data_IF_671689373469
#
_entry.id   IF_671689373469
#
_cell.length_a   1.000
_cell.length_b   1.000
_cell.length_c   1.000
_cell.angle_alpha   90.00
_cell.angle_beta   90.00
_cell.angle_gamma   90.00
#
_symmetry.space_group_name_H-M   'P 1'
#
loop_
_entity.id
_entity.type
_entity.pdbx_description
1 polymer ?
#
# COMPACT_ATOMS: atom_id res chain seq x y z
N UNK A 1 17.37 58.98 30.99
CA UNK A 1 16.18 59.04 31.79
C UNK A 1 15.51 58.29 30.63
N UNK A 2 14.80 57.00 31.73
CA UNK A 2 13.48 56.34 31.50
C UNK A 2 12.55 56.17 30.26
N UNK A 3 12.61 54.16 30.67
CA UNK A 3 11.65 53.77 31.39
C UNK A 3 10.13 54.18 30.84
N UNK A 4 9.16 53.67 30.78
CA UNK A 4 8.08 52.18 30.85
C UNK A 4 7.39 52.03 30.21
N UNK A 5 6.83 50.62 30.30
CA UNK A 5 6.00 50.08 29.84
C UNK A 5 4.39 50.58 29.95
N UNK A 6 3.55 49.89 29.59
CA UNK A 6 2.43 49.36 30.11
C UNK A 6 1.45 48.80 29.00
N UNK A 7 1.39 46.90 28.55
CA UNK A 7 0.36 46.36 29.28
C UNK A 7 -1.11 46.67 28.86
N UNK A 8 -1.36 46.01 28.45
CA UNK A 8 -2.77 45.57 27.77
C UNK A 8 -3.21 44.17 27.60
N UNK A 9 -3.87 43.92 28.75
CA UNK A 9 -3.96 41.79 28.64
C UNK A 9 -5.46 41.60 27.99
N UNK A 10 -5.27 40.50 27.78
CA UNK A 10 -6.79 39.27 27.65
C UNK A 10 -6.38 38.40 26.45
N UNK A 11 -6.52 37.20 26.58
CA UNK A 11 -6.34 36.23 27.62
C UNK A 11 -7.93 35.90 27.65
N UNK A 12 -7.54 34.40 26.86
CA UNK A 12 -8.60 33.09 27.09
C UNK A 12 -8.52 32.03 26.34
N UNK A 13 -8.12 31.20 26.50
CA UNK A 13 -8.52 29.80 27.12
C UNK A 13 -8.97 28.65 25.62
N UNK A 14 -8.33 27.71 25.19
CA UNK A 14 -8.21 26.40 25.25
C UNK A 14 -8.29 25.50 24.08
N UNK A 15 -7.87 24.42 23.86
CA UNK A 15 -7.86 23.64 23.63
C UNK A 15 -6.52 22.16 22.75
N UNK A 16 -6.35 21.14 23.85
CA UNK A 16 -6.01 20.19 23.63
C UNK A 16 -6.36 20.08 22.39
N UNK A 17 -5.46 19.59 21.33
CA UNK A 17 -5.30 18.40 20.62
C UNK A 17 -4.54 17.40 20.53
N UNK A 18 -4.38 16.60 21.18
CA UNK A 18 -3.41 15.14 21.04
C UNK A 18 -3.36 14.94 19.64
N UNK A 19 -2.23 14.20 19.30
CA UNK A 19 -1.59 13.91 18.02
C UNK A 19 -3.01 13.12 17.19
N UNK A 20 -2.63 13.00 16.28
CA UNK A 20 -3.35 12.20 15.27
C UNK A 20 -2.90 12.29 13.74
N UNK A 21 -1.72 11.53 13.40
CA UNK A 21 -1.36 11.92 11.81
C UNK A 21 -0.95 10.47 11.36
N UNK A 22 -1.57 9.34 11.84
CA UNK A 22 -0.97 7.88 11.88
C UNK A 22 -2.80 7.01 11.53
N UNK A 23 -3.40 7.83 10.41
CA UNK A 23 -5.01 7.05 10.19
C UNK A 23 -5.22 7.75 8.86
N UNK A 24 -3.91 7.91 7.92
CA UNK A 24 -4.24 7.88 6.59
C UNK A 24 -4.56 6.75 5.91
N UNK A 25 -4.57 5.07 6.43
CA UNK A 25 -4.80 3.64 5.79
C UNK A 25 -6.42 3.25 6.15
N UNK A 26 -6.75 3.92 7.91
CA UNK A 26 -8.25 3.41 8.25
C UNK A 26 -9.44 4.13 7.65
N UNK A 27 -9.38 5.28 7.19
CA UNK A 27 -10.27 5.81 6.60
C UNK A 27 -10.73 5.32 4.81
N UNK A 28 -9.74 4.44 4.75
CA UNK A 28 -9.96 3.88 3.32
C UNK A 28 -10.95 2.32 3.13
N UNK A 29 -11.42 2.04 4.63
CA UNK A 29 -12.30 0.72 4.20
C UNK A 29 -13.99 1.60 3.97
N UNK A 30 -13.71 2.12 4.84
CA UNK A 30 -15.64 2.80 4.52
C UNK A 30 -15.89 3.78 3.73
N UNK A 31 -15.21 4.40 2.82
CA UNK A 31 -15.61 5.04 1.89
C UNK A 31 -15.87 3.95 0.35
N UNK A 32 -15.67 2.18 0.63
CA UNK A 32 -15.51 1.32 -0.29
C UNK A 32 -16.88 1.14 -0.75
N UNK A 33 -17.76 1.58 -0.34
CA UNK A 33 -19.41 0.89 -0.63
C UNK A 33 -20.24 2.20 -1.84
N UNK A 34 -19.57 3.73 -1.75
CA UNK A 34 -19.80 5.03 -2.81
C UNK A 34 -19.69 5.07 -3.74
N UNK A 35 -18.59 4.40 -3.82
CA UNK A 35 -17.44 5.02 -5.06
C UNK A 35 -17.46 3.65 -6.56
N UNK A 36 -18.37 2.83 -6.13
CA UNK A 36 -18.50 1.48 -7.85
C UNK A 36 -18.89 2.25 -8.72
N UNK A 37 -19.68 3.44 -8.43
CA UNK A 37 -20.03 4.23 -9.39
C UNK A 37 -19.94 5.31 -10.55
N UNK A 38 -18.46 5.59 -10.03
CA UNK A 38 -17.47 6.42 -10.84
C UNK A 38 -16.34 5.93 -10.95
N UNK A 39 -16.18 4.95 -10.92
CA UNK A 39 -14.80 4.61 -11.06
C UNK A 39 -14.79 3.75 -12.67
N UNK A 40 -14.00 4.63 -13.39
CA UNK A 40 -13.64 4.60 -14.90
C UNK A 40 -13.91 2.82 -15.36
N UNK A 41 -14.10 2.64 -16.68
CA UNK A 41 -14.25 1.11 -16.63
C UNK A 41 -12.88 0.45 -16.97
N UNK A 42 -11.86 2.23 -17.23
CA UNK A 42 -11.17 1.59 -17.91
C UNK A 42 -9.85 1.63 -16.40
N UNK A 43 -10.50 2.66 -15.52
CA UNK A 43 -9.23 1.96 -14.60
C UNK A 43 -8.47 1.14 -14.10
N UNK A 44 -7.20 0.94 -13.70
CA UNK A 44 -6.89 -0.40 -12.85
C UNK A 44 -7.42 -1.28 -12.01
N UNK A 45 -7.62 -2.91 -11.85
CA UNK A 45 -8.69 -3.44 -11.29
C UNK A 45 -7.56 -4.80 -11.19
N UNK A 46 -7.65 -4.92 -9.97
CA UNK A 46 -6.70 -6.21 -9.39
C UNK A 46 -8.08 -7.29 -9.74
N UNK A 47 -7.85 -8.38 -10.39
CA UNK A 47 -8.67 -9.55 -11.02
C UNK A 47 -8.00 -10.54 -9.71
N UNK A 48 -7.15 -10.86 -9.75
CA UNK A 48 -6.95 -11.60 -8.80
C UNK A 48 -4.99 -11.33 -8.06
N UNK A 49 -5.02 -12.17 -7.01
CA UNK A 49 -3.97 -12.19 -6.25
C UNK A 49 -3.81 -12.88 -5.23
N UNK A 50 -2.40 -13.10 -4.62
CA UNK A 50 -2.26 -13.85 -3.19
C UNK A 50 -3.21 -13.88 -2.51
N UNK A 51 -3.60 -15.41 -1.49
CA UNK A 51 -4.45 -14.99 -0.41
C UNK A 51 -3.85 -14.33 1.03
N UNK A 52 -5.01 -13.94 1.13
CA UNK A 52 -4.51 -12.49 1.84
C UNK A 52 -4.42 -12.47 3.28
N UNK A 53 -3.53 -14.22 3.74
CA UNK A 53 -2.68 -14.26 4.72
C UNK A 53 -2.11 -15.36 4.13
N UNK A 54 -0.83 -15.53 3.64
CA UNK A 54 -0.02 -16.76 3.08
C UNK A 54 1.00 -16.74 4.22
N UNK A 55 1.33 -17.98 4.26
CA UNK A 55 2.38 -18.52 5.09
C UNK A 55 3.84 -19.25 4.48
N UNK A 56 4.82 -18.62 4.79
CA UNK A 56 6.38 -19.11 4.50
C UNK A 56 7.49 -19.79 5.65
N UNK A 57 7.93 -20.36 5.04
CA UNK A 57 9.01 -21.92 5.89
C UNK A 57 10.36 -20.26 5.61
N UNK A 58 11.03 -20.12 6.41
CA UNK A 58 12.32 -19.99 6.87
C UNK A 58 13.61 -20.67 5.95
N UNK A 59 14.31 -19.50 5.42
CA UNK A 59 15.30 -20.36 3.94
C UNK A 59 14.82 -20.69 2.87
N UNK A 60 13.30 -20.41 2.50
CA UNK A 60 13.00 -20.92 1.50
C UNK A 60 12.07 -19.83 0.86
N UNK A 61 11.22 -19.86 -0.29
CA UNK A 61 10.95 -19.18 -1.27
C UNK A 61 9.62 -18.41 -0.44
N UNK A 62 9.69 -17.10 -0.46
CA UNK A 62 7.85 -16.75 -0.16
C UNK A 62 7.63 -15.96 -1.82
N UNK A 63 6.29 -16.23 -2.30
CA UNK A 63 6.06 -15.89 -3.09
C UNK A 63 4.54 -15.04 -3.18
N UNK A 64 4.56 -13.98 -3.74
CA UNK A 64 3.25 -13.08 -3.61
C UNK A 64 2.89 -12.74 -5.70
N UNK A 65 1.90 -13.03 -5.51
CA UNK A 65 1.42 -12.61 -6.92
C UNK A 65 -0.01 -11.91 -7.13
N UNK A 66 0.11 -10.85 -8.13
CA UNK A 66 -1.23 -9.86 -8.54
C UNK A 66 -1.12 -9.79 -9.50
N UNK A 67 -2.31 -9.86 -10.20
CA UNK A 67 -2.95 -9.43 -11.43
C UNK A 67 -3.78 -8.42 -11.83
N UNK A 68 -3.85 -7.68 -12.73
CA UNK A 68 -4.38 -6.62 -12.58
C UNK A 68 -4.76 -6.21 -14.27
N UNK A 69 -5.99 -5.37 -14.22
CA UNK A 69 -6.43 -5.20 -15.77
C UNK A 69 -6.46 -3.62 -15.69
N UNK A 70 -6.35 -3.01 -16.74
CA UNK A 70 -6.88 -1.55 -16.87
C UNK A 70 -6.20 -1.23 -18.43
N UNK A 71 -7.19 0.09 -19.18
CA UNK A 71 -7.19 0.75 -20.54
C UNK A 71 -6.37 1.97 -20.38
N UNK A 72 -5.02 2.33 -20.13
CA UNK A 72 -4.10 1.50 -20.77
C UNK A 72 -4.12 1.01 -19.84
N UNK A 73 -3.24 -0.42 -19.84
CA UNK A 73 -2.35 -1.45 -18.77
C UNK A 73 -1.71 -0.99 -18.10
N UNK A 74 -2.69 -1.63 -16.65
CA UNK A 74 -1.79 -0.40 -15.03
C UNK A 74 -0.28 -1.36 -15.04
N UNK A 75 0.20 -0.38 -14.69
CA UNK A 75 1.74 -1.06 -13.79
C UNK A 75 1.14 -1.20 -12.26
N UNK A 76 1.95 -2.35 -12.07
CA UNK A 76 2.05 -3.33 -10.84
C UNK A 76 2.88 -2.90 -10.01
N UNK A 77 3.21 -1.92 -8.81
CA UNK A 77 4.11 -2.13 -7.69
C UNK A 77 3.92 -3.06 -6.22
N UNK A 78 4.97 -3.15 -5.61
CA UNK A 78 4.55 -3.90 -4.38
C UNK A 78 5.17 -3.03 -2.92
N UNK A 79 4.55 -3.17 -2.16
CA UNK A 79 4.61 -2.44 -0.76
C UNK A 79 5.04 -3.18 0.50
N UNK A 80 5.96 -3.29 1.18
CA UNK A 80 5.70 -3.81 2.29
C UNK A 80 5.77 -2.70 3.43
N UNK A 81 4.39 -2.91 4.06
CA UNK A 81 4.06 -1.85 5.75
C UNK A 81 4.29 -0.84 5.15
N UNK A 82 3.62 -0.14 3.70
CA UNK A 82 3.59 1.15 3.11
C UNK A 82 4.74 1.58 2.74
N UNK A 83 5.68 1.05 2.76
CA UNK A 83 7.31 1.31 1.52
C UNK A 83 7.58 0.41 0.43
N UNK A 84 7.82 1.23 -0.09
CA UNK A 84 7.81 0.88 -1.78
C UNK A 84 9.17 -0.40 -1.70
N UNK A 85 8.96 -2.10 -2.15
CA UNK A 85 9.61 -2.75 -2.20
C UNK A 85 10.22 -2.29 -3.44
N UNK A 86 11.82 -2.68 -3.41
CA UNK A 86 12.63 -1.91 -4.63
C UNK A 86 13.54 -3.40 -4.92
N UNK A 87 14.20 -4.15 -5.74
CA UNK A 87 14.88 -5.29 -6.20
C UNK A 87 16.48 -5.14 -5.14
N UNK A 88 16.43 -6.23 -4.92
CA UNK A 88 17.69 -6.58 -4.04
C UNK A 88 18.38 -7.84 -4.17
N UNK A 89 19.39 -8.23 -3.42
CA UNK A 89 19.91 -9.33 -4.29
C UNK A 89 18.90 -10.88 -3.73
N UNK A 90 18.01 -10.74 -2.95
CA UNK A 90 17.02 -11.21 -2.24
C UNK A 90 15.51 -11.23 -2.78
N UNK A 91 16.13 -10.34 -3.66
CA UNK A 91 14.18 -9.61 -4.00
C UNK A 91 14.20 -9.78 -5.50
N UNK A 92 13.49 -10.53 -6.07
CA UNK A 92 13.06 -10.38 -7.66
C UNK A 92 11.83 -10.13 -7.97
N UNK A 93 11.46 -9.07 -9.07
CA UNK A 93 10.04 -8.70 -10.05
C UNK A 93 9.94 -10.24 -10.89
N UNK A 94 8.43 -10.39 -11.37
CA UNK A 94 8.92 -11.25 -12.44
C UNK A 94 7.56 -10.36 -12.98
N UNK A 95 7.03 -9.78 -14.01
CA UNK A 95 6.23 -9.42 -14.78
C UNK A 95 5.92 -10.09 -16.17
N UNK A 96 4.68 -10.53 -16.31
CA UNK A 96 4.16 -10.63 -17.68
C UNK A 96 3.10 -9.97 -17.99
N UNK A 97 2.97 -9.43 -19.41
CA UNK A 97 1.70 -9.28 -20.81
C UNK A 97 1.29 -10.16 -20.42
N UNK A 98 0.00 -10.46 -20.13
CA UNK A 98 -1.03 -11.86 -20.31
C UNK A 98 -2.21 -11.38 -21.74
N UNK A 99 -2.49 -10.07 -22.10
CA UNK A 99 -3.05 -9.19 -22.60
C UNK A 99 -2.75 -7.51 -22.81
N UNK A 100 -2.82 -7.11 -23.84
CA UNK A 100 -2.95 -5.89 -24.16
C UNK A 100 -3.23 -4.98 -22.92
N UNK A 101 -4.47 -5.18 -22.08
CA UNK A 101 -4.61 -4.31 -20.67
C UNK A 101 -4.68 -5.14 -19.69
N UNK A 102 -3.79 -6.46 -19.72
CA UNK A 102 -3.86 -7.09 -18.42
C UNK A 102 -1.94 -7.63 -17.92
N UNK A 103 -2.02 -7.30 -17.01
CA UNK A 103 -0.50 -7.47 -16.45
C UNK A 103 -0.67 -8.30 -15.47
N UNK A 104 0.12 -9.51 -15.38
CA UNK A 104 0.86 -10.24 -14.15
C UNK A 104 2.21 -10.20 -13.15
N UNK A 105 2.23 -9.82 -11.80
CA UNK A 105 3.19 -9.05 -11.38
C UNK A 105 3.71 -10.51 -10.57
N UNK A 106 4.48 -11.20 -10.11
CA UNK A 106 5.09 -11.97 -8.79
C UNK A 106 6.36 -11.08 -8.39
N UNK A 107 6.08 -10.83 -7.02
CA UNK A 107 7.22 -10.54 -6.13
C UNK A 107 8.19 -12.40 -5.56
N UNK A 108 8.63 -12.00 -5.71
CA UNK A 108 9.72 -13.11 -5.28
C UNK A 108 10.51 -12.91 -4.07
N UNK A 109 10.85 -12.97 -2.89
CA UNK A 109 12.22 -13.01 -1.90
C UNK A 109 12.25 -15.04 -1.49
N UNK A 110 13.87 -14.64 -1.94
CA UNK A 110 14.47 -15.74 -1.56
C UNK A 110 16.18 -15.62 -1.86
N UNK A 111 16.93 -16.07 -0.31
CA UNK A 111 15.61 -17.12 0.86
C UNK A 111 15.19 -15.86 1.87
N UNK A 112 13.92 -16.45 2.42
CA UNK A 112 12.71 -15.64 3.17
C UNK A 112 13.77 -16.00 4.73
N UNK A 113 13.21 -14.42 4.73
CA UNK A 113 14.21 -14.31 6.77
C UNK A 113 12.94 -14.05 7.69
N UNK A 114 12.94 -14.37 8.69
CA UNK A 114 11.83 -13.67 9.74
C UNK A 114 11.81 -12.03 9.38
N UNK A 115 12.42 -11.28 8.55
CA UNK A 115 12.30 -9.82 8.44
C UNK A 115 11.34 -9.66 7.66
N UNK A 116 11.09 -10.32 6.32
CA UNK A 116 10.21 -10.89 5.34
C UNK A 116 8.33 -10.89 6.06
N UNK A 117 8.11 -11.46 7.43
CA UNK A 117 7.03 -11.28 7.88
C UNK A 117 6.43 -9.57 7.73
N UNK A 118 5.27 -9.71 7.63
CA UNK A 118 4.05 -7.95 7.26
C UNK A 118 3.18 -7.80 6.43
N UNK A 119 2.92 -6.82 6.63
CA UNK A 119 1.47 -6.80 5.68
C UNK A 119 2.28 -6.06 4.18
N UNK A 120 1.88 -7.16 3.10
CA UNK A 120 2.44 -6.54 1.44
C UNK A 120 1.19 -6.13 0.91
N UNK A 121 1.12 -5.53 -0.06
CA UNK A 121 0.42 -4.59 -0.91
C UNK A 121 1.09 -5.00 -2.39
N UNK A 122 0.20 -5.45 -3.28
CA UNK A 122 -0.07 -4.98 -4.62
C UNK A 122 -0.64 -3.74 -5.21
N UNK A 123 -0.31 -2.81 -6.02
CA UNK A 123 -0.48 -1.49 -6.23
C UNK A 123 -0.55 -1.40 -7.54
N UNK A 124 -2.21 -1.44 -8.09
CA UNK A 124 -1.95 -1.67 -9.47
C UNK A 124 -2.26 -0.17 -10.31
N UNK A 125 -2.12 0.75 -10.60
CA UNK A 125 -1.96 1.77 -11.06
C UNK A 125 -1.70 2.22 -12.50
N UNK A 126 -2.94 3.11 -12.91
CA UNK A 126 -3.03 3.56 -14.56
C UNK A 126 -3.67 4.84 -14.51
N UNK A 127 -3.92 5.92 -15.51
CA UNK A 127 -3.93 7.15 -15.93
C UNK A 127 -5.77 7.54 -15.37
N UNK A 128 -5.93 6.01 -14.70
CA UNK A 128 -7.75 6.28 -14.90
C UNK A 128 -7.86 5.97 -13.09
N UNK A 129 -6.87 5.41 -12.47
CA UNK A 129 -7.28 5.29 -10.83
C UNK A 129 -6.23 4.41 -10.60
N UNK A 130 -6.17 4.16 -9.07
CA UNK A 130 -5.21 3.22 -8.57
C UNK A 130 -5.90 2.69 -7.58
N UNK A 131 -5.70 0.97 -7.76
CA UNK A 131 -6.62 0.05 -6.55
C UNK A 131 -4.91 -1.08 -6.09
N UNK A 132 -5.57 -1.48 -4.42
CA UNK A 132 -4.79 -1.98 -4.37
C UNK A 132 -5.38 -2.95 -3.37
N UNK A 133 -4.29 -4.02 -2.98
CA UNK A 133 -4.51 -5.69 -2.39
C UNK A 133 -3.36 -5.94 -1.40
N UNK A 134 -4.08 -6.27 0.00
CA UNK A 134 -2.97 -6.47 0.82
C UNK A 134 -3.06 -7.86 0.94
N UNK A 135 -2.22 -7.93 1.40
CA UNK A 135 -1.55 -9.65 2.17
C UNK A 135 -0.70 -9.53 3.21
N UNK A 136 -0.81 -10.67 4.02
CA UNK A 136 -0.43 -10.64 4.72
C UNK A 136 0.76 -12.38 4.71
N UNK A 137 1.57 -11.23 5.22
CA UNK A 137 2.87 -12.70 4.94
C UNK A 137 3.42 -13.33 6.38
N UNK A 138 3.22 -14.29 7.05
CA UNK A 138 3.80 -14.67 8.21
C UNK A 138 4.45 -15.87 8.08
N UNK A 139 5.60 -16.16 8.95
CA UNK A 139 6.58 -17.07 9.15
C UNK A 139 6.03 -18.10 9.59
N UNK A 140 6.42 -19.70 9.33
CA UNK A 140 6.29 -20.87 10.02
C UNK A 140 7.51 -21.73 10.12
N UNK A 141 7.70 -22.24 11.52
CA UNK A 141 8.74 -23.00 11.80
C UNK A 141 8.85 -24.20 10.93
#
# INVERSE_FOLDING_TARGET
MCQSLTNGRGGRRGGKGKGKSNLQFAQVAEFSLIQTALADNRSAQILTGSHFSQTFRLGYKLLLICKARGEPRPTIKWYKEGAEIYPKPNIHYYEKKLQEDVLWSKLEIDPATMGDQGVYACVANNQHGVMAKNFKAEYTY
#
